data_IF_733375293780
#
_entry.id   IF_733375293780
#
_cell.length_a   1.000
_cell.length_b   1.000
_cell.length_c   1.000
_cell.angle_alpha   90.00
_cell.angle_beta   90.00
_cell.angle_gamma   90.00
#
_symmetry.space_group_name_H-M   'P 1'
#
loop_
_entity.id
_entity.type
_entity.pdbx_description
1 polymer ?
#
# COMPACT_ATOMS: atom_id res chain seq x y z
N UNK A 1 18.73 2.19 10.79
CA UNK A 1 18.26 2.12 12.03
C UNK A 1 18.80 0.94 12.95
N UNK A 2 19.81 0.38 13.71
CA UNK A 2 19.49 -1.12 14.38
C UNK A 2 17.93 -1.36 15.31
N UNK A 3 17.28 -0.31 15.64
CA UNK A 3 16.67 -0.28 16.35
C UNK A 3 14.92 -0.72 15.71
N UNK A 4 15.14 0.26 14.59
CA UNK A 4 13.33 0.04 13.29
C UNK A 4 14.00 -1.60 12.49
N UNK A 5 15.16 -2.09 11.98
CA UNK A 5 15.08 -2.93 11.68
C UNK A 5 14.75 -4.45 12.47
N UNK A 6 15.22 -4.26 13.91
CA UNK A 6 14.55 -5.47 14.92
C UNK A 6 12.86 -5.36 14.70
N UNK A 7 12.61 -4.08 14.92
CA UNK A 7 11.01 -4.25 14.74
C UNK A 7 10.38 -4.54 13.55
N UNK A 8 10.99 -4.28 12.28
CA UNK A 8 10.43 -4.99 11.20
C UNK A 8 10.77 -6.61 11.33
N UNK A 9 11.90 -6.90 11.88
CA UNK A 9 12.46 -8.39 11.88
C UNK A 9 11.13 -8.80 12.69
N UNK A 10 10.43 -8.30 14.02
CA UNK A 10 9.43 -8.76 15.10
C UNK A 10 8.27 -8.90 13.95
N UNK A 11 7.71 -8.16 12.87
CA UNK A 11 6.06 -7.84 12.70
C UNK A 11 5.96 -9.10 11.22
N UNK A 12 7.97 -8.81 11.07
CA UNK A 12 8.15 -10.05 9.60
C UNK A 12 8.40 -11.90 10.32
N UNK A 13 8.08 -11.85 11.18
CA UNK A 13 8.56 -13.25 12.19
C UNK A 13 7.27 -14.20 12.02
N UNK A 14 7.84 -15.65 11.78
CA UNK A 14 6.82 -16.76 12.17
C UNK A 14 5.93 -16.49 13.30
N UNK A 15 6.10 -16.02 14.42
CA UNK A 15 5.31 -15.39 15.59
C UNK A 15 4.33 -14.72 15.00
N UNK A 16 4.24 -13.82 14.67
CA UNK A 16 3.26 -12.58 14.34
C UNK A 16 2.20 -13.56 13.06
N UNK A 17 2.65 -13.95 12.00
CA UNK A 17 1.96 -14.85 11.03
C UNK A 17 1.23 -15.49 12.02
N UNK A 18 1.83 -15.99 12.71
CA UNK A 18 1.31 -17.86 13.80
C UNK A 18 0.10 -17.02 13.98
N UNK A 19 0.20 -15.68 14.74
CA UNK A 19 -1.28 -14.84 15.09
C UNK A 19 -1.61 -14.09 14.30
N UNK A 20 -1.58 -14.71 13.03
CA UNK A 20 -2.72 -14.10 12.08
C UNK A 20 -2.37 -12.66 11.66
N UNK A 21 -0.67 -11.79 11.65
CA UNK A 21 -0.12 -10.74 11.72
C UNK A 21 0.70 -11.07 10.31
N UNK A 22 0.05 -9.98 9.23
CA UNK A 22 1.06 -10.14 7.95
C UNK A 22 1.57 -8.69 7.99
N UNK A 23 2.64 -8.37 7.65
CA UNK A 23 3.04 -6.68 7.53
C UNK A 23 4.34 -6.56 6.36
N UNK A 24 3.33 -5.99 5.37
CA UNK A 24 3.39 -5.57 3.74
C UNK A 24 4.22 -4.63 3.78
N UNK A 25 5.16 -4.25 3.19
CA UNK A 25 5.56 -2.93 2.49
C UNK A 25 6.64 -3.12 1.37
N UNK A 26 5.51 -2.85 0.38
CA UNK A 26 5.93 -3.39 -1.12
C UNK A 26 5.86 -4.37 -1.24
N UNK A 27 5.32 -5.48 -0.67
CA UNK A 27 5.21 -7.06 -0.97
C UNK A 27 3.64 -7.53 -1.24
N UNK A 28 3.73 -8.75 -1.75
CA UNK A 28 2.17 -9.52 -1.36
C UNK A 28 2.04 -10.63 -0.49
N UNK A 29 1.02 -10.81 0.03
CA UNK A 29 0.61 -12.10 0.44
C UNK A 29 -0.76 -12.72 -0.10
N UNK A 30 -0.35 -13.98 -0.13
CA UNK A 30 -1.51 -15.00 -0.50
C UNK A 30 -2.24 -15.69 0.50
N UNK A 31 -3.56 -15.48 0.60
CA UNK A 31 -4.50 -16.74 1.92
C UNK A 31 -5.37 -16.97 1.22
N UNK A 32 -6.19 -18.45 2.10
CA UNK A 32 -7.33 -18.69 1.58
C UNK A 32 -8.44 -18.26 2.59
N UNK A 33 -9.47 -18.22 2.01
CA UNK A 33 -10.39 -17.51 2.76
C UNK A 33 -12.10 -17.58 2.23
N UNK A 34 -12.56 -18.29 2.40
CA UNK A 34 -14.20 -18.91 2.17
C UNK A 34 -14.11 -19.41 1.18
N UNK A 35 -12.99 -20.56 0.80
CA UNK A 35 -12.87 -21.37 -0.41
C UNK A 35 -11.84 -21.09 -1.71
N UNK A 36 -11.38 -19.65 -1.80
CA UNK A 36 -10.73 -19.09 -2.49
C UNK A 36 -9.45 -18.56 -2.19
N UNK A 37 -8.74 -18.66 -2.96
CA UNK A 37 -7.16 -17.82 -3.08
C UNK A 37 -7.14 -16.39 -3.11
N UNK A 38 -7.00 -15.56 -2.35
CA UNK A 38 -6.97 -14.50 -2.17
C UNK A 38 -4.92 -13.46 -2.44
N UNK A 39 -5.21 -12.81 -3.29
CA UNK A 39 -3.53 -11.92 -3.32
C UNK A 39 -3.94 -10.63 -2.54
N UNK A 40 -3.17 -10.01 -1.87
CA UNK A 40 -3.01 -8.85 -0.78
C UNK A 40 -2.01 -8.43 -1.11
N UNK A 41 -1.72 -7.04 -1.88
CA UNK A 41 -0.48 -6.06 -2.04
C UNK A 41 -0.26 -4.93 -0.96
N UNK A 42 0.68 -4.57 -0.28
CA UNK A 42 0.43 -3.73 0.59
C UNK A 42 1.74 -2.65 0.45
N UNK A 43 1.41 -1.25 0.37
CA UNK A 43 2.61 -0.42 0.69
C UNK A 43 1.88 0.65 0.93
N UNK A 44 3.51 1.27 1.89
CA UNK A 44 3.16 2.31 3.11
C UNK A 44 3.17 3.71 2.05
N UNK A 45 4.21 3.94 1.19
CA UNK A 45 4.60 4.90 0.01
C UNK A 45 3.53 5.66 -0.09
N UNK A 46 3.79 6.85 -0.23
CA UNK A 46 3.02 8.20 -0.61
C UNK A 46 3.37 9.01 -0.95
N UNK A 47 2.61 9.96 -2.07
CA UNK A 47 3.04 11.31 -2.34
C UNK A 47 3.03 12.15 -1.20
N UNK A 48 4.05 13.46 -0.69
CA UNK A 48 4.71 13.98 -0.08
C UNK A 48 3.75 15.00 0.49
N UNK A 49 3.35 14.46 1.90
CA UNK A 49 2.58 15.60 2.80
C UNK A 49 3.59 15.82 4.01
N UNK A 50 3.68 16.98 4.25
CA UNK A 50 4.92 17.07 4.88
C UNK A 50 6.38 16.52 4.82
N UNK A 51 7.16 16.39 6.06
CA UNK A 51 7.96 14.99 6.36
C UNK A 51 8.29 14.12 7.30
N UNK A 52 7.04 13.33 6.91
CA UNK A 52 6.50 11.88 7.34
C UNK A 52 7.44 10.81 6.57
N UNK A 53 7.26 9.89 7.27
CA UNK A 53 8.03 8.45 6.43
C UNK A 53 7.25 8.19 5.60
N UNK A 54 8.04 7.43 4.51
CA UNK A 54 7.48 6.73 3.64
C UNK A 54 6.78 7.90 2.41
N UNK A 55 7.76 8.86 2.52
CA UNK A 55 7.40 9.64 1.15
C UNK A 55 7.45 9.87 -0.52
N UNK A 56 7.36 9.78 -1.13
CA UNK A 56 7.79 9.91 -2.45
C UNK A 56 7.56 11.34 -3.38
N UNK A 57 8.05 12.07 -4.27
CA UNK A 57 7.73 13.01 -5.09
C UNK A 57 6.65 12.45 -5.80
N UNK A 58 6.11 13.25 -6.32
CA UNK A 58 4.65 13.09 -7.38
C UNK A 58 5.76 13.05 -8.90
N UNK A 59 5.22 11.88 -9.56
CA UNK A 59 5.82 11.91 -11.08
C UNK A 59 6.84 10.67 -10.83
N UNK A 60 8.17 10.85 -11.54
CA UNK A 60 8.69 9.60 -11.60
C UNK A 60 8.84 8.58 -10.16
N UNK A 61 9.22 9.76 -8.86
CA UNK A 61 9.19 8.90 -7.83
C UNK A 61 8.12 7.75 -7.74
N UNK A 62 6.99 8.08 -7.81
CA UNK A 62 5.84 7.81 -7.41
C UNK A 62 5.42 6.36 -8.42
N UNK A 63 6.10 6.82 -9.90
CA UNK A 63 6.06 5.64 -10.58
C UNK A 63 6.97 4.40 -10.42
N UNK A 64 8.01 5.08 -9.85
CA UNK A 64 8.87 3.53 -8.94
C UNK A 64 7.94 2.99 -8.06
N UNK A 65 7.17 3.41 -7.35
CA UNK A 65 6.37 2.94 -6.11
C UNK A 65 5.39 2.23 -6.82
N UNK A 66 4.61 2.97 -7.21
CA UNK A 66 3.41 2.09 -7.62
C UNK A 66 4.03 1.24 -8.66
N UNK A 67 4.63 0.99 -9.69
CA UNK A 67 4.95 0.15 -10.27
C UNK A 67 5.05 -1.02 -9.79
N UNK A 68 5.62 -1.47 -8.82
CA UNK A 68 5.31 -2.60 -8.24
C UNK A 68 4.47 -3.14 -7.26
N UNK A 69 3.52 -2.70 -7.35
CA UNK A 69 1.99 -2.91 -7.29
C UNK A 69 1.96 -4.39 -8.66
N UNK A 70 1.88 -5.69 -8.35
CA UNK A 70 1.48 -6.82 -9.53
C UNK A 70 -0.35 -6.67 -10.07
N UNK A 71 0.11 -6.61 -10.98
CA UNK A 71 -1.54 -6.81 -11.94
C UNK A 71 -2.06 -7.97 -11.46
N UNK A 72 -2.13 -9.06 -10.90
CA UNK A 72 -2.43 -9.72 -10.43
C UNK A 72 -3.70 -9.60 -9.00
N UNK A 73 -3.78 -8.28 -8.71
CA UNK A 73 -4.22 -8.54 -7.26
C UNK A 73 -5.54 -8.29 -6.84
N UNK A 74 -6.01 -8.95 -5.70
CA UNK A 74 -7.27 -8.91 -5.18
C UNK A 74 -8.12 -7.41 -4.40
N UNK A 75 -6.70 -7.49 -3.66
CA UNK A 75 -6.42 -6.52 -2.53
C UNK A 75 -5.62 -5.63 -2.32
N UNK A 76 -5.64 -4.64 -2.55
CA UNK A 76 -4.89 -3.86 -2.61
C UNK A 76 -5.27 -2.70 -0.86
N UNK A 77 -3.70 -2.19 -0.45
CA UNK A 77 -3.88 -1.89 0.86
C UNK A 77 -2.52 -0.55 0.21
N UNK A 78 -3.04 0.63 0.44
CA UNK A 78 -2.03 2.11 0.39
C UNK A 78 -2.23 2.80 1.61
N UNK A 79 -1.21 3.56 1.89
CA UNK A 79 -1.34 4.51 2.84
C UNK A 79 -2.47 5.83 2.29
N UNK A 80 -2.04 6.03 1.08
CA UNK A 80 -2.42 7.14 0.20
C UNK A 80 -4.01 6.38 -0.63
N UNK A 81 -4.70 7.94 -0.83
CA UNK A 81 -5.72 7.20 -1.40
C UNK A 81 -5.22 7.76 -2.84
N UNK A 82 -6.15 6.66 -3.82
CA UNK A 82 -5.96 7.46 -5.49
C UNK A 82 -6.23 8.86 -5.87
N UNK A 83 -6.01 9.41 -6.57
CA UNK A 83 -6.16 10.53 -7.18
C UNK A 83 -7.93 10.48 -7.63
N UNK A 84 -8.99 11.69 -7.05
CA UNK A 84 -10.55 11.90 -7.51
C UNK A 84 -11.53 10.24 -6.66
N UNK A 85 -10.85 9.81 -5.56
CA UNK A 85 -11.54 8.97 -4.39
C UNK A 85 -11.24 9.09 -3.45
N UNK A 86 -11.96 10.00 -2.29
CA UNK A 86 -11.95 10.24 -1.18
C UNK A 86 -10.54 10.95 -0.94
N UNK A 87 -9.99 11.59 -1.54
CA UNK A 87 -8.70 12.59 -1.47
C UNK A 87 -8.62 13.40 -0.86
N UNK A 88 -9.78 14.64 -0.55
CA UNK A 88 -9.59 15.47 -0.15
C UNK A 88 -9.99 15.86 1.24
N UNK A 89 -8.61 16.61 1.26
CA UNK A 89 -8.28 17.07 2.92
C UNK A 89 -9.32 17.65 3.59
N UNK A 90 -9.39 18.15 5.20
CA UNK A 90 -10.06 18.90 5.71
C UNK A 90 -10.02 20.24 5.20
N UNK A 91 -8.50 20.47 4.76
CA UNK A 91 -8.42 21.88 3.89
C UNK A 91 -8.58 22.20 2.79
N UNK A 92 -9.35 20.89 1.97
CA UNK A 92 -10.08 21.16 0.65
C UNK A 92 -8.87 20.94 -0.59
N UNK A 93 -7.73 20.23 0.41
CA UNK A 93 -6.29 19.97 -0.13
C UNK A 93 -6.91 18.45 -1.05
N UNK A 94 -6.41 18.29 -2.23
CA UNK A 94 -6.53 16.98 -3.30
C UNK A 94 -5.39 16.49 -2.62
N UNK A 95 -4.70 15.41 -1.65
CA UNK A 95 -3.41 14.10 -1.38
C UNK A 95 -3.53 12.81 -1.94
N UNK A 96 -4.39 12.77 -2.93
CA UNK A 96 -4.40 11.91 -4.00
C UNK A 96 -3.48 11.27 -4.98
N UNK A 97 -2.65 10.14 -5.02
CA UNK A 97 -1.67 10.19 -5.74
C UNK A 97 -2.47 10.08 -7.50
N UNK A 98 -1.96 10.37 -8.37
CA UNK A 98 -2.61 10.26 -9.94
C UNK A 98 -2.19 9.08 -10.53
N UNK A 99 -1.13 8.38 -10.52
CA UNK A 99 0.00 6.91 -10.63
C UNK A 99 -0.80 6.15 -10.05
N UNK A 100 -1.35 6.41 -8.35
CA UNK A 100 -1.93 5.24 -8.03
C UNK A 100 -3.20 5.20 -8.48
N UNK A 101 -4.04 5.82 -8.88
CA UNK A 101 -5.26 5.99 -9.52
C UNK A 101 -5.31 5.23 -11.27
N UNK A 102 -4.43 5.84 -11.68
CA UNK A 102 -4.34 5.07 -12.70
C UNK A 102 -3.44 3.09 -12.60
N UNK A 103 -2.82 2.87 -11.53
CA UNK A 103 -2.52 1.93 -11.68
C UNK A 103 -3.66 0.85 -10.89
N UNK A 104 -4.89 1.21 -10.22
CA UNK A 104 -5.85 1.01 -9.54
C UNK A 104 -7.05 0.51 -10.61
N UNK A 105 -7.14 1.51 -11.71
CA UNK A 105 -7.95 1.52 -13.09
C UNK A 105 -7.36 0.42 -13.65
N UNK A 106 -5.77 -0.20 -13.65
CA UNK A 106 -5.73 -1.02 -14.87
C UNK A 106 -5.47 -2.52 -14.08
N UNK A 107 -5.01 -2.35 -12.85
CA UNK A 107 -5.80 -4.07 -11.74
C UNK A 107 -6.88 -4.37 -11.80
N UNK A 108 -7.67 -2.95 -11.40
CA UNK A 108 -8.79 -3.57 -10.68
C UNK A 108 -9.26 -4.27 -9.91
N UNK A 109 -7.83 -4.08 -8.63
CA UNK A 109 -8.87 -4.83 -6.99
C UNK A 109 -10.33 -4.85 -6.79
N UNK A 110 -10.53 -5.83 -6.45
CA UNK A 110 -11.95 -5.82 -5.89
C UNK A 110 -12.21 -5.23 -4.46
N UNK A 111 -11.07 -5.10 -3.80
CA UNK A 111 -10.66 -4.42 -2.64
C UNK A 111 -9.76 -3.30 -2.98
N UNK A 112 -9.59 -2.12 -2.62
CA UNK A 112 -9.07 -0.74 -2.68
C UNK A 112 -8.91 -0.34 -1.27
N UNK A 113 -7.89 -0.72 0.05
CA UNK A 113 -8.12 0.10 1.15
C UNK A 113 -6.94 1.45 1.55
N UNK A 114 -7.39 2.20 1.62
CA UNK A 114 -6.24 3.22 2.44
C UNK A 114 -6.78 3.77 2.94
N UNK A 115 -6.25 5.14 3.69
CA UNK A 115 -6.26 6.06 4.60
C UNK A 115 -4.93 6.12 6.01
#
# INVERSE_FOLDING_TARGET
DSRVDKLIEMYRSNQARACGLYYLNENSVSFELGGRTWKAYGSPWSPRFGDMAFNYLPGEEADIHVGKIPEDIDILLTHCPPRGILDTTHEGISAGCPSLARKVNDCRPKIHAFG
#
